data_IF_774572188705
#
_entry.id   IF_774572188705
#
_cell.length_a   1.000
_cell.length_b   1.000
_cell.length_c   1.000
_cell.angle_alpha   90.00
_cell.angle_beta   90.00
_cell.angle_gamma   90.00
#
_symmetry.space_group_name_H-M   'P 1'
#
loop_
_entity.id
_entity.type
_entity.pdbx_description
1 polymer ?
#
# COMPACT_ATOMS: atom_id res chain seq x y z
N UNK A 1 26.93 2.32 -15.32
CA UNK A 1 25.60 1.93 -15.07
C UNK A 1 25.83 0.93 -14.13
N UNK A 2 25.63 1.47 -12.64
CA UNK A 2 25.63 0.50 -11.40
C UNK A 2 25.12 -0.82 -11.77
N UNK A 3 25.38 -1.68 -11.67
CA UNK A 3 24.49 -2.93 -11.69
C UNK A 3 23.30 -3.23 -10.37
N UNK A 4 22.12 -3.27 -10.65
CA UNK A 4 21.38 -3.64 -9.48
C UNK A 4 21.57 -4.78 -8.62
N UNK A 5 21.94 -4.14 -7.00
CA UNK A 5 22.72 -5.19 -6.16
C UNK A 5 21.03 -5.52 -5.26
N UNK A 6 20.80 -7.12 -4.95
CA UNK A 6 19.39 -6.88 -3.88
C UNK A 6 19.52 -5.66 -2.89
N UNK A 7 18.95 -5.64 -2.36
CA UNK A 7 19.03 -4.98 -1.07
C UNK A 7 19.68 -5.70 0.24
N UNK A 8 19.21 -7.15 0.82
CA UNK A 8 19.39 -7.59 1.14
C UNK A 8 21.34 -8.29 1.30
N UNK A 9 21.67 -8.44 0.26
CA UNK A 9 22.99 -8.26 -0.60
C UNK A 9 23.47 -7.10 0.11
N UNK A 10 22.78 -6.04 -0.11
CA UNK A 10 23.69 -4.55 -0.03
C UNK A 10 23.90 -4.30 1.80
N UNK A 11 22.98 -4.96 2.52
CA UNK A 11 22.93 -4.66 3.97
C UNK A 11 24.10 -5.58 4.52
N UNK A 12 23.79 -7.38 4.48
CA UNK A 12 25.07 -7.73 4.76
C UNK A 12 26.31 -7.10 4.68
N UNK A 13 26.68 -6.92 3.36
CA UNK A 13 28.12 -6.62 2.73
C UNK A 13 28.13 -5.12 4.13
N UNK A 14 27.40 -4.23 4.02
CA UNK A 14 27.29 -3.38 4.82
C UNK A 14 27.56 -3.40 6.34
N UNK A 15 27.22 -4.64 7.04
CA UNK A 15 27.22 -4.45 8.12
C UNK A 15 27.84 -5.33 8.74
N UNK A 16 27.78 -6.13 7.87
CA UNK A 16 28.65 -8.37 8.14
C UNK A 16 27.19 -9.09 8.98
N UNK A 17 26.38 -8.49 9.01
CA UNK A 17 25.55 -9.14 9.53
C UNK A 17 24.74 -10.48 8.86
N UNK A 18 24.03 -11.72 9.46
CA UNK A 18 23.50 -13.04 8.98
C UNK A 18 22.68 -12.44 7.91
N UNK A 19 21.91 -13.08 6.75
CA UNK A 19 21.45 -12.78 5.78
C UNK A 19 19.75 -12.27 6.17
N UNK A 20 19.72 -13.37 7.70
CA UNK A 20 17.94 -13.16 8.51
C UNK A 20 18.04 -11.96 9.26
N UNK A 21 19.62 -11.43 10.00
CA UNK A 21 19.37 -10.28 10.40
C UNK A 21 19.16 -9.36 9.51
N UNK A 22 19.81 -9.39 8.29
CA UNK A 22 19.72 -8.05 7.05
C UNK A 22 18.15 -8.42 6.84
N UNK A 23 17.34 -9.19 6.81
CA UNK A 23 16.21 -9.47 6.68
C UNK A 23 15.45 -8.53 7.52
N UNK A 24 15.44 -9.03 8.56
CA UNK A 24 14.66 -8.14 10.40
C UNK A 24 15.45 -6.78 10.61
N UNK A 25 16.38 -6.02 9.65
CA UNK A 25 16.73 -4.68 9.99
C UNK A 25 15.60 -4.24 8.80
N UNK A 26 15.77 -4.65 7.53
CA UNK A 26 14.74 -4.29 6.36
C UNK A 26 13.07 -4.16 6.80
N UNK A 27 12.86 -5.29 7.29
CA UNK A 27 11.52 -5.26 7.87
C UNK A 27 11.10 -4.45 9.03
N UNK A 28 11.97 -4.67 9.95
CA UNK A 28 12.20 -3.51 10.75
C UNK A 28 12.05 -1.96 10.54
N UNK A 29 12.58 -1.81 9.58
CA UNK A 29 12.59 -0.35 8.51
C UNK A 29 14.14 0.53 9.13
N UNK A 30 14.85 -0.35 9.52
CA UNK A 30 16.00 0.42 9.81
C UNK A 30 17.21 0.86 8.60
N UNK A 31 16.07 0.24 7.72
CA UNK A 31 17.29 0.28 6.13
C UNK A 31 16.47 1.46 5.26
N UNK A 32 17.43 2.69 5.24
CA UNK A 32 16.75 3.20 4.01
C UNK A 32 17.94 3.48 2.73
N UNK A 33 17.07 3.90 1.20
CA UNK A 33 17.55 3.53 -0.01
C UNK A 33 17.51 5.26 -0.11
N UNK A 34 18.18 5.72 -0.47
CA UNK A 34 18.78 7.22 -0.83
C UNK A 34 17.33 8.28 -0.18
N UNK A 35 17.36 8.06 1.31
CA UNK A 35 16.81 8.49 2.29
C UNK A 35 15.01 7.92 2.83
N UNK A 36 14.46 6.62 1.94
CA UNK A 36 13.09 6.53 1.96
C UNK A 36 13.17 4.75 2.56
N UNK A 37 12.70 4.45 4.02
CA UNK A 37 12.62 3.42 4.87
C UNK A 37 12.15 2.55 3.69
N UNK A 38 13.23 1.33 3.39
CA UNK A 38 12.47 0.22 2.65
C UNK A 38 11.72 -1.03 3.63
N UNK A 39 10.49 -0.80 4.05
CA UNK A 39 9.69 -1.51 4.46
C UNK A 39 8.84 -2.26 3.28
N UNK A 40 8.59 -3.84 3.55
CA UNK A 40 7.73 -4.19 2.91
C UNK A 40 6.16 -4.10 3.10
N UNK A 41 6.12 -2.72 3.56
CA UNK A 41 4.52 -2.10 4.17
C UNK A 41 3.47 -2.58 3.38
N UNK A 42 3.66 -3.14 1.88
CA UNK A 42 2.91 -2.82 0.53
C UNK A 42 2.74 -4.92 0.90
N UNK A 43 3.63 -5.60 1.34
CA UNK A 43 3.07 -6.64 1.78
C UNK A 43 2.08 -6.72 2.96
N UNK A 44 2.27 -6.14 3.72
CA UNK A 44 0.86 -5.99 4.65
C UNK A 44 -0.56 -5.89 3.89
N UNK A 45 -1.47 -6.10 4.42
CA UNK A 45 -3.07 -5.58 3.93
C UNK A 45 -2.94 -4.22 4.15
N UNK A 46 -3.57 -3.25 3.44
CA UNK A 46 -4.09 -2.12 3.90
C UNK A 46 -5.58 -1.86 3.31
N UNK A 47 -5.98 -0.65 4.06
CA UNK A 47 -7.42 -0.76 4.29
C UNK A 47 -7.75 0.57 3.78
N UNK A 48 -8.54 0.87 2.82
CA UNK A 48 -8.55 2.82 3.05
C UNK A 48 -10.25 2.71 2.53
N UNK A 49 -10.67 3.69 2.77
CA UNK A 49 -11.90 4.60 2.36
C UNK A 49 -11.60 5.64 1.28
N UNK A 50 -12.31 5.93 0.55
CA UNK A 50 -12.06 6.80 -0.72
C UNK A 50 -13.91 7.04 -1.25
N UNK A 51 -13.63 8.45 -1.20
CA UNK A 51 -14.72 9.14 -1.58
C UNK A 51 -14.51 9.80 -2.96
N UNK A 52 -15.34 9.56 -3.53
CA UNK A 52 -15.11 9.93 -5.24
C UNK A 52 -16.35 10.31 -5.99
N UNK A 53 -16.04 11.19 -6.94
CA UNK A 53 -17.00 12.00 -7.55
C UNK A 53 -17.05 11.05 -9.06
N UNK A 54 -18.06 11.26 -9.51
CA UNK A 54 -18.48 11.12 -11.23
C UNK A 54 -19.18 9.95 -11.55
N UNK A 55 -18.95 9.29 -12.39
CA UNK A 55 -20.33 7.66 -12.46
C UNK A 55 -19.42 6.92 -13.24
N UNK A 56 -19.43 5.94 -12.72
CA UNK A 56 -18.81 4.99 -12.36
C UNK A 56 -19.33 4.11 -13.97
N UNK A 57 -18.44 3.83 -14.58
CA UNK A 57 -18.75 3.07 -16.02
C UNK A 57 -19.80 1.58 -15.77
N UNK A 58 -19.92 1.02 -16.28
CA UNK A 58 -20.46 -0.36 -16.56
C UNK A 58 -19.39 -1.21 -16.46
N UNK A 59 -19.65 -2.39 -15.03
CA UNK A 59 -18.17 -2.75 -15.13
C UNK A 59 -17.20 -2.47 -13.96
N UNK A 60 -17.26 -1.18 -13.89
CA UNK A 60 -16.29 -0.90 -13.14
C UNK A 60 -15.76 -1.72 -12.43
N UNK A 61 -16.33 -2.07 -11.11
CA UNK A 61 -16.20 -2.44 -9.78
C UNK A 61 -15.54 -3.74 -10.19
N UNK A 62 -16.21 -4.43 -10.90
CA UNK A 62 -15.34 -5.75 -11.36
C UNK A 62 -14.04 -5.11 -12.28
N UNK A 63 -13.77 -4.66 -12.50
CA UNK A 63 -12.39 -4.21 -13.37
C UNK A 63 -11.55 -3.51 -11.91
N UNK A 64 -12.48 -2.68 -11.24
CA UNK A 64 -11.36 -2.60 -10.12
C UNK A 64 -10.97 -3.73 -9.24
N UNK A 65 -11.27 -4.56 -9.39
CA UNK A 65 -11.24 -5.58 -8.56
C UNK A 65 -10.68 -6.81 -8.90
N UNK A 66 -10.52 -7.05 -10.61
CA UNK A 66 -9.87 -8.24 -11.20
C UNK A 66 -9.24 -7.66 -12.65
N UNK A 67 -9.72 -6.32 -13.48
CA UNK A 67 -9.72 -6.12 -15.06
C UNK A 67 -8.63 -4.91 -15.48
N UNK A 68 -7.91 -4.30 -14.49
CA UNK A 68 -7.17 -3.55 -14.77
C UNK A 68 -5.54 -3.67 -15.02
N UNK A 69 -5.17 -3.49 -15.91
CA UNK A 69 -3.73 -3.78 -16.48
C UNK A 69 -2.97 -1.97 -16.60
N UNK A 70 -1.86 -2.32 -15.77
CA UNK A 70 -0.79 -0.89 -16.25
C UNK A 70 0.10 -1.54 -16.70
N UNK A 71 1.22 -1.03 -17.56
CA UNK A 71 2.65 -1.17 -18.49
C UNK A 71 2.51 -2.47 -18.76
N UNK A 72 1.83 -3.83 -19.12
CA UNK A 72 1.54 -5.01 -19.40
C UNK A 72 1.20 -5.56 -18.55
N UNK A 73 1.41 -5.17 -17.32
CA UNK A 73 1.55 -5.87 -16.13
C UNK A 73 -0.36 -6.10 -15.49
N UNK A 74 -0.36 -7.01 -15.75
CA UNK A 74 -2.59 -7.27 -14.74
C UNK A 74 -2.04 -7.55 -13.41
N UNK A 75 -3.10 -6.48 -12.92
CA UNK A 75 -2.93 -6.21 -11.17
C UNK A 75 -3.48 -7.20 -10.77
N UNK A 76 -3.10 -7.77 -9.57
CA UNK A 76 -3.36 -8.78 -8.72
C UNK A 76 -4.62 -8.25 -8.26
N UNK A 77 -5.78 -9.53 -8.07
CA UNK A 77 -6.50 -9.13 -7.19
C UNK A 77 -6.83 -8.30 -5.92
N UNK A 78 -7.54 -7.19 -6.12
CA UNK A 78 -7.58 -6.49 -4.96
C UNK A 78 -9.10 -6.22 -4.62
N UNK A 79 -9.55 -6.20 -3.60
CA UNK A 79 -10.82 -5.93 -3.31
C UNK A 79 -11.33 -4.89 -3.26
N UNK A 80 -12.35 -4.36 -3.82
CA UNK A 80 -12.81 -3.13 -3.83
C UNK A 80 -14.69 -3.03 -3.77
N UNK A 81 -14.74 -2.84 -3.02
CA UNK A 81 -16.46 -2.08 -2.35
C UNK A 81 -17.48 -0.96 -2.53
N UNK A 82 -18.18 -0.62 -2.63
CA UNK A 82 -18.98 0.48 -2.05
C UNK A 82 -19.08 0.26 -0.13
N UNK A 83 -18.82 1.41 0.15
CA UNK A 83 -19.62 1.65 1.65
C UNK A 83 -21.02 2.34 1.47
N UNK A 84 -20.74 3.33 0.51
CA UNK A 84 -22.29 4.55 0.40
C UNK A 84 -21.97 4.93 -0.93
N UNK A 85 -23.13 5.82 -1.54
CA UNK A 85 -22.75 5.97 -3.09
C UNK A 85 -22.09 6.95 -3.52
N UNK A 86 -20.86 7.91 -2.80
CA UNK A 86 -19.79 8.07 -2.79
C UNK A 86 -18.51 7.72 -2.35
N UNK A 87 -18.38 6.42 -1.69
CA UNK A 87 -17.18 5.70 -1.23
C UNK A 87 -16.96 4.49 -1.25
N UNK A 88 -15.49 4.02 -1.93
CA UNK A 88 -15.25 3.28 -1.80
C UNK A 88 -14.41 2.48 -0.82
N UNK A 89 -14.52 1.21 -0.52
CA UNK A 89 -13.40 0.68 0.34
C UNK A 89 -12.30 0.02 -0.29
N UNK A 90 -11.39 0.33 -0.16
CA UNK A 90 -10.20 -0.99 -0.97
C UNK A 90 -9.25 -1.59 -0.25
N UNK A 91 -9.10 -2.68 -0.14
CA UNK A 91 -8.32 -3.36 0.59
C UNK A 91 -7.58 -4.42 -0.26
N UNK A 92 -6.00 -4.19 0.10
CA UNK A 92 -5.21 -4.33 -0.95
C UNK A 92 -4.04 -5.18 -0.50
N UNK A 93 -3.13 -6.38 -0.97
CA UNK A 93 -1.72 -6.41 -0.68
C UNK A 93 -0.82 -5.74 -1.80
N UNK A 94 0.36 -5.47 -2.25
CA UNK A 94 1.55 -5.36 -3.14
C UNK A 94 0.90 -4.25 -4.01
N UNK A 95 0.05 -3.45 -3.63
CA UNK A 95 -0.32 -2.29 -3.90
C UNK A 95 0.02 -0.98 -3.35
N UNK A 96 0.90 0.43 -3.93
CA UNK A 96 0.99 1.46 -3.04
C UNK A 96 -0.73 2.17 -3.32
N UNK A 97 -0.88 2.69 -2.18
CA UNK A 97 -1.83 3.56 -2.22
C UNK A 97 -2.41 4.98 -3.48
N UNK A 98 -0.77 4.95 -3.63
CA UNK A 98 -0.51 6.24 -5.01
C UNK A 98 -1.28 5.75 -6.03
N UNK A 99 -1.33 4.35 -6.79
CA UNK A 99 -1.92 3.98 -8.01
C UNK A 99 -3.96 3.70 -7.85
N UNK A 100 -4.11 3.98 -6.49
CA UNK A 100 -5.85 3.95 -6.58
C UNK A 100 -6.16 5.07 -7.63
N UNK A 101 -5.61 6.03 -6.85
CA UNK A 101 -6.35 7.30 -7.91
C UNK A 101 -6.71 7.14 -9.56
N UNK A 102 -5.30 6.46 -10.14
CA UNK A 102 -5.76 6.04 -11.85
C UNK A 102 -6.29 4.94 -11.55
N UNK A 103 -6.27 4.21 -10.59
CA UNK A 103 -7.77 3.04 -11.07
C UNK A 103 -8.94 3.81 -11.00
N UNK A 104 -9.35 4.70 -10.08
CA UNK A 104 -10.45 5.41 -10.25
C UNK A 104 -10.57 6.00 -11.19
N UNK A 105 -9.74 7.08 -11.88
CA UNK A 105 -10.04 7.20 -13.27
C UNK A 105 -10.07 6.60 -14.17
N UNK A 106 -9.30 5.28 -14.35
CA UNK A 106 -9.45 4.79 -15.45
C UNK A 106 -10.84 3.86 -15.50
N UNK A 107 -12.06 3.87 -14.31
CA UNK A 107 -13.50 3.45 -14.34
C UNK A 107 -14.28 4.70 -14.22
N UNK A 108 -13.90 5.53 -14.89
CA UNK A 108 -14.74 6.97 -14.31
C UNK A 108 -15.20 7.76 -13.57
N UNK A 109 -14.36 7.40 -12.66
CA UNK A 109 -14.42 7.95 -11.02
C UNK A 109 -13.31 9.16 -11.14
N UNK A 110 -13.26 9.63 -10.00
CA UNK A 110 -12.42 11.26 -9.57
C UNK A 110 -12.02 10.78 -7.75
N UNK A 111 -11.46 10.61 -7.44
CA UNK A 111 -10.64 11.04 -5.81
C UNK A 111 -11.04 12.00 -5.45
N UNK A 112 -12.09 12.29 -4.42
CA UNK A 112 -12.11 13.60 -3.71
C UNK A 112 -11.23 13.22 -2.39
N UNK A 113 -11.04 12.30 -1.79
CA UNK A 113 -10.70 12.37 -0.65
C UNK A 113 -10.26 10.77 -0.16
N UNK A 114 -8.97 10.30 0.06
CA UNK A 114 -8.65 9.32 0.86
C UNK A 114 -8.06 9.24 2.16
N UNK A 115 -8.81 7.99 3.15
CA UNK A 115 -7.98 7.74 4.14
C UNK A 115 -7.55 6.22 4.52
N UNK A 116 -6.61 6.25 5.13
CA UNK A 116 -5.88 4.85 5.30
C UNK A 116 -7.14 4.24 6.62
N UNK A 117 -7.63 3.30 6.99
CA UNK A 117 -8.37 2.95 7.99
C UNK A 117 -7.95 1.76 8.84
N UNK A 118 -6.81 1.12 7.84
CA UNK A 118 -5.87 -0.14 8.49
C UNK A 118 -4.70 -0.34 7.77
N UNK A 119 -3.39 -0.50 8.88
CA UNK A 119 -2.21 -1.22 8.08
C UNK A 119 -2.32 -2.28 8.45
N UNK A 120 -2.29 -3.66 8.34
CA UNK A 120 -2.39 -4.79 9.40
C UNK A 120 -3.47 -5.12 9.78
N UNK A 121 -2.87 -5.52 11.22
CA UNK A 121 -3.58 -5.38 12.29
C UNK A 121 -3.67 -3.69 13.37
N UNK A 122 -3.21 -2.99 12.72
CA UNK A 122 -3.35 -1.98 13.11
C UNK A 122 -4.34 -0.84 12.88
N UNK A 123 -5.09 0.02 13.29
CA UNK A 123 -6.70 0.54 13.19
C UNK A 123 -5.77 2.08 12.82
N UNK A 124 -6.00 2.73 11.94
CA UNK A 124 -5.72 4.37 11.64
C UNK A 124 -7.28 5.07 11.37
N UNK A 125 -8.09 4.39 11.66
CA UNK A 125 -9.64 5.34 11.36
C UNK A 125 -9.77 6.31 12.39
N UNK A 126 -9.31 5.90 13.75
CA UNK A 126 -9.37 7.18 14.80
C UNK A 126 -8.53 7.71 15.26
N UNK A 127 -7.18 7.87 14.59
CA UNK A 127 -5.95 8.70 14.26
C UNK A 127 -6.51 10.05 13.94
N UNK A 128 -6.01 11.37 15.04
CA UNK A 128 -6.66 12.35 14.17
C UNK A 128 -5.52 12.80 13.27
N UNK A 129 -5.97 13.85 12.18
CA UNK A 129 -5.20 14.08 10.82
C UNK A 129 -3.31 15.19 11.37
N UNK A 130 -2.62 14.53 10.95
CA UNK A 130 -1.71 15.25 11.72
C UNK A 130 -0.61 14.07 12.59
N UNK A 131 -1.61 13.42 13.40
CA UNK A 131 -1.12 13.07 14.56
C UNK A 131 -0.56 11.58 14.08
N UNK A 132 0.29 11.36 15.25
CA UNK A 132 1.43 9.94 15.34
C UNK A 132 1.32 9.84 16.72
N UNK A 133 1.42 8.12 16.98
CA UNK A 133 1.89 7.47 18.09
C UNK A 133 2.91 5.88 17.92
N UNK A 134 3.54 5.94 19.45
CA UNK A 134 3.95 5.12 19.04
C UNK A 134 3.01 3.61 18.81
N UNK A 135 3.16 2.41 18.34
CA UNK A 135 2.58 0.96 18.24
C UNK A 135 2.56 0.85 19.43
N UNK A 136 1.25 -0.05 20.18
CA UNK A 136 1.70 -0.59 21.89
C UNK A 136 2.59 -2.03 21.68
N UNK A 137 2.99 -2.35 22.93
CA UNK A 137 3.53 -3.43 22.37
C UNK A 137 2.96 -5.05 21.86
N UNK A 138 1.33 -4.87 22.05
CA UNK A 138 0.95 -6.06 21.12
C UNK A 138 0.32 -5.85 19.91
N UNK A 139 1.08 -4.70 19.12
CA UNK A 139 0.46 -3.99 17.41
C UNK A 139 1.56 -4.82 17.25
N UNK A 140 1.50 -5.48 16.08
CA UNK A 140 2.87 -5.93 15.13
C UNK A 140 2.36 -5.48 13.83
N UNK A 141 2.85 -5.27 12.64
CA UNK A 141 3.20 -4.41 11.18
C UNK A 141 3.26 -5.99 10.92
#
# INVERSE_FOLDING_TARGET
MTEAIRLVKRVVALTGCSRREAEQYIEGGWVRVDGVTVVDIDRIEQEFVVEVGGKLIPNGLVLLNHGLRFNHYAMPPIKVSWQSDHRLRFAFKRLSPGQIQPMCEAVGLTVLAMKCLRVGRIPLARMPAGAWRYLAPTERI
#
